data_IF_192748918514
#
_entry.id   IF_192748918514
#
_cell.length_a   1.000
_cell.length_b   1.000
_cell.length_c   1.000
_cell.angle_alpha   90.00
_cell.angle_beta   90.00
_cell.angle_gamma   90.00
#
_symmetry.space_group_name_H-M   'P 1'
#
loop_
_entity.id
_entity.type
_entity.pdbx_description
1 polymer ?
#
# COMPACT_ATOMS: atom_id res chain seq x y z
N UNK A 1 -7.01 -10.85 -6.97
CA UNK A 1 -7.62 -12.09 -6.31
C UNK A 1 -8.82 -12.76 -6.08
N UNK A 2 -8.93 -14.06 -6.05
CA UNK A 2 -10.00 -14.52 -6.22
C UNK A 2 -9.82 -15.52 -7.67
N UNK A 3 -8.75 -15.51 -8.05
CA UNK A 3 -8.84 -16.66 -9.24
C UNK A 3 -8.48 -17.41 -9.06
N UNK A 4 -7.98 -17.63 -7.84
CA UNK A 4 -6.84 -19.01 -7.59
C UNK A 4 -7.87 -20.00 -6.76
N UNK A 5 -8.13 -21.37 -7.09
CA UNK A 5 -8.98 -22.00 -6.19
C UNK A 5 -8.07 -22.34 -5.09
N UNK A 6 -8.89 -21.88 -3.88
CA UNK A 6 -8.53 -22.47 -2.37
C UNK A 6 -6.81 -21.32 -1.55
N UNK A 7 -7.07 -20.02 -2.20
CA UNK A 7 -6.03 -19.07 -1.81
C UNK A 7 -7.09 -18.10 -1.68
N UNK A 8 -6.81 -17.75 -0.60
CA UNK A 8 -7.62 -16.46 0.40
C UNK A 8 -6.81 -15.23 0.48
N UNK A 9 -6.87 -14.05 -0.52
CA UNK A 9 -6.29 -12.73 -0.25
C UNK A 9 -7.25 -12.14 0.33
N UNK A 10 -6.21 -11.11 1.08
CA UNK A 10 -6.79 -9.87 2.13
C UNK A 10 -5.89 -8.86 2.35
N UNK A 11 -6.22 -8.08 0.86
CA UNK A 11 -5.20 -6.47 1.67
C UNK A 11 -6.18 -5.34 2.79
N UNK A 12 -5.57 -5.31 3.76
CA UNK A 12 -5.62 -4.56 4.86
C UNK A 12 -6.49 -3.12 5.08
N UNK A 13 -4.89 -2.45 4.22
CA UNK A 13 -4.87 -1.21 4.15
C UNK A 13 -4.67 -0.82 2.64
N UNK A 14 -5.11 0.53 1.66
CA UNK A 14 -4.90 0.91 0.69
C UNK A 14 -4.36 2.25 0.82
N UNK A 15 -2.95 1.89 1.64
CA UNK A 15 -1.67 2.62 1.59
C UNK A 15 -0.63 1.88 0.96
N UNK A 16 0.00 3.33 0.01
CA UNK A 16 1.26 2.88 -0.87
C UNK A 16 2.11 2.07 -0.10
N UNK A 17 2.52 0.91 -1.08
CA UNK A 17 3.79 -0.84 -0.68
C UNK A 17 2.92 -1.37 0.63
N UNK A 18 1.85 -1.08 0.40
CA UNK A 18 1.20 -2.13 1.48
C UNK A 18 0.79 -3.22 0.67
N UNK A 19 1.35 -4.74 0.89
CA UNK A 19 1.26 -6.15 0.35
C UNK A 19 -0.57 -6.74 0.87
N UNK A 20 -0.61 -7.37 -0.15
CA UNK A 20 -1.76 -8.19 0.40
C UNK A 20 -1.44 -9.35 1.10
N UNK A 21 -1.83 -10.34 1.75
CA UNK A 21 -1.57 -11.26 3.01
C UNK A 21 -2.77 -12.29 2.43
N UNK A 22 -2.45 -13.21 2.34
CA UNK A 22 -2.49 -14.58 1.53
C UNK A 22 -2.25 -16.03 2.15
N UNK A 23 -3.23 -16.33 2.19
CA UNK A 23 -3.36 -18.37 3.06
C UNK A 23 -3.74 -19.41 1.72
N UNK A 24 -3.21 -20.64 2.02
CA UNK A 24 -3.37 -21.24 1.16
C UNK A 24 -4.54 -22.31 1.85
N UNK A 25 -5.63 -22.62 1.46
CA UNK A 25 -7.02 -23.19 2.07
C UNK A 25 -6.68 -23.22 3.80
N UNK A 26 -6.90 -21.54 4.04
CA UNK A 26 -6.99 -21.32 5.30
C UNK A 26 -5.98 -21.22 6.26
N UNK A 27 -6.01 -20.89 7.65
CA UNK A 27 -5.07 -20.37 8.52
C UNK A 27 -4.80 -21.98 9.65
N UNK A 28 -4.01 -23.00 9.09
CA UNK A 28 -3.88 -24.17 9.28
C UNK A 28 -3.20 -24.26 10.58
N UNK A 29 -2.32 -23.34 11.34
CA UNK A 29 -1.68 -23.44 12.08
C UNK A 29 -1.61 -22.25 13.89
N UNK A 30 -2.08 -23.10 15.05
CA UNK A 30 -2.03 -21.78 16.01
C UNK A 30 -0.91 -21.46 16.61
N UNK A 31 0.17 -20.46 16.67
CA UNK A 31 1.22 -19.96 16.90
C UNK A 31 2.80 -19.93 16.12
N UNK A 32 2.33 -20.85 14.85
CA UNK A 32 3.54 -20.51 14.25
C UNK A 32 3.62 -19.71 12.97
N UNK A 33 4.14 -19.41 11.96
CA UNK A 33 4.11 -18.56 11.07
C UNK A 33 2.85 -18.97 10.26
N UNK A 34 1.99 -17.89 9.55
CA UNK A 34 0.41 -18.24 9.31
C UNK A 34 0.65 -18.28 7.67
N UNK A 35 1.72 -17.76 7.31
CA UNK A 35 1.94 -17.60 5.49
C UNK A 35 2.37 -18.88 5.45
N UNK A 36 2.30 -18.87 3.64
CA UNK A 36 2.73 -19.80 3.42
C UNK A 36 4.16 -19.58 3.02
N UNK A 37 5.02 -20.28 2.59
CA UNK A 37 6.76 -20.22 1.96
C UNK A 37 6.21 -19.60 0.60
N UNK A 38 7.39 -18.78 0.48
CA UNK A 38 7.58 -18.35 -1.15
C UNK A 38 8.96 -18.46 -1.50
N UNK A 39 9.03 -19.18 -2.84
CA UNK A 39 10.25 -19.59 -3.14
C UNK A 39 10.47 -18.66 -4.26
N UNK A 40 10.85 -18.09 -4.69
CA UNK A 40 11.57 -17.29 -6.49
C UNK A 40 13.21 -17.95 -6.68
N UNK A 41 12.68 -18.84 -7.63
CA UNK A 41 14.13 -19.41 -8.21
C UNK A 41 14.58 -20.46 -7.33
N UNK A 42 13.76 -20.98 -6.26
CA UNK A 42 14.03 -21.94 -5.47
C UNK A 42 14.88 -21.10 -4.27
N UNK A 43 14.82 -19.77 -3.81
CA UNK A 43 15.23 -19.42 -2.87
C UNK A 43 13.77 -18.48 -2.31
N UNK A 44 13.82 -18.65 -0.81
CA UNK A 44 12.85 -17.92 -0.04
C UNK A 44 12.96 -16.25 -0.19
N UNK A 45 12.15 -15.76 -0.95
CA UNK A 45 11.73 -14.38 -0.93
C UNK A 45 10.64 -13.73 -0.77
N UNK A 46 10.92 -12.72 -0.09
CA UNK A 46 9.02 -11.64 -0.56
C UNK A 46 8.32 -11.78 -1.27
N UNK A 47 7.07 -12.11 -1.79
CA UNK A 47 6.50 -12.19 -3.26
C UNK A 47 5.99 -10.33 -3.45
N UNK A 48 6.44 -9.37 -2.53
CA UNK A 48 5.95 -8.43 -2.64
C UNK A 48 7.31 -7.63 -3.42
N UNK A 49 8.26 -8.13 -3.43
CA UNK A 49 9.82 -7.72 -3.78
C UNK A 49 10.01 -7.70 -5.16
N UNK A 50 9.01 -9.09 -6.25
CA UNK A 50 8.88 -9.43 -7.31
C UNK A 50 8.59 -8.69 -7.85
N UNK A 51 8.67 -8.16 -9.41
CA UNK A 51 8.01 -7.64 -9.94
C UNK A 51 7.49 -8.76 -10.94
N UNK A 52 5.98 -8.67 -11.34
CA UNK A 52 5.06 -9.54 -11.91
C UNK A 52 5.30 -9.78 -13.31
N UNK A 53 5.84 -8.72 -14.21
CA UNK A 53 6.43 -8.67 -15.45
C UNK A 53 7.02 -9.30 -15.54
N UNK A 54 8.70 -9.84 -14.56
CA UNK A 54 9.73 -10.55 -14.34
C UNK A 54 8.97 -12.36 -14.15
N UNK A 55 7.53 -12.81 -13.64
CA UNK A 55 7.13 -13.98 -13.51
C UNK A 55 7.01 -14.50 -14.98
N UNK A 56 7.46 -16.11 -14.57
CA UNK A 56 7.28 -17.06 -16.08
C UNK A 56 5.72 -17.70 -15.60
N UNK A 57 6.13 -18.23 -14.47
CA UNK A 57 5.12 -19.51 -13.98
C UNK A 57 4.95 -19.26 -12.12
N UNK A 58 4.21 -19.55 -11.59
CA UNK A 58 3.52 -19.66 -10.65
C UNK A 58 2.81 -20.89 -9.95
N UNK A 59 3.74 -21.82 -9.17
CA UNK A 59 2.89 -22.73 -9.03
C UNK A 59 2.40 -23.09 -7.28
N UNK A 60 1.52 -23.40 -6.93
CA UNK A 60 1.45 -22.94 -5.59
C UNK A 60 0.94 -24.86 -5.09
N UNK A 61 1.74 -25.59 -4.14
CA UNK A 61 1.64 -26.75 -3.52
C UNK A 61 1.02 -26.61 -2.41
N UNK A 62 -0.10 -27.22 -2.37
CA UNK A 62 -1.29 -27.57 -1.37
C UNK A 62 -1.40 -28.78 -0.42
N UNK A 63 -0.28 -30.08 -1.39
CA UNK A 63 -0.45 -31.29 -0.78
C UNK A 63 0.61 -31.62 -0.05
N UNK A 64 0.16 -32.05 1.21
CA UNK A 64 1.16 -32.77 2.13
C UNK A 64 2.31 -33.13 1.52
N UNK A 65 2.48 -34.31 1.05
CA UNK A 65 3.07 -34.97 -0.07
C UNK A 65 3.95 -33.88 -1.19
N UNK A 66 3.67 -32.91 -1.49
CA UNK A 66 4.08 -32.02 -2.22
C UNK A 66 5.00 -31.16 -1.42
N UNK A 67 4.48 -30.98 -0.47
CA UNK A 67 5.31 -29.55 0.73
C UNK A 67 6.32 -30.97 2.11
N UNK A 68 6.28 -32.21 1.90
CA UNK A 68 7.04 -32.47 2.43
C UNK A 68 8.61 -32.32 2.57
N UNK A 69 9.14 -31.52 1.24
CA UNK A 69 10.28 -32.17 0.68
C UNK A 69 10.63 -30.58 1.70
N UNK A 70 10.04 -29.25 2.01
CA UNK A 70 10.32 -28.44 2.87
C UNK A 70 9.80 -28.44 4.14
N UNK A 71 9.27 -29.33 4.53
CA UNK A 71 9.50 -29.77 6.20
C UNK A 71 8.45 -29.32 6.83
N UNK A 72 8.56 -28.43 8.16
CA UNK A 72 8.01 -27.47 9.11
C UNK A 72 7.26 -25.82 8.00
N UNK A 73 8.28 -26.06 7.23
CA UNK A 73 7.95 -24.34 6.92
C UNK A 73 6.86 -24.58 5.39
N UNK A 74 6.52 -25.43 5.04
CA UNK A 74 5.46 -25.77 3.72
C UNK A 74 3.95 -26.56 4.66
N UNK A 75 4.40 -26.47 5.69
CA UNK A 75 2.86 -27.10 6.48
C UNK A 75 1.57 -25.76 6.00
N UNK A 76 2.10 -24.80 5.74
CA UNK A 76 0.98 -23.58 5.20
C UNK A 76 0.88 -23.42 3.62
N UNK A 77 1.78 -24.61 2.83
CA UNK A 77 1.61 -24.82 1.87
C UNK A 77 3.03 -23.77 1.41
N UNK A 78 3.11 -24.09 -0.16
CA UNK A 78 4.43 -23.55 -0.85
C UNK A 78 3.92 -22.86 -2.08
N UNK A 79 4.46 -21.25 -2.27
CA UNK A 79 4.42 -21.27 -3.52
C UNK A 79 5.41 -21.15 -4.66
N UNK A 80 5.81 -21.69 -5.44
CA UNK A 80 6.87 -21.40 -6.28
C UNK A 80 6.91 -20.47 -7.36
N UNK A 81 7.69 -19.51 -7.26
CA UNK A 81 7.77 -18.53 -8.53
C UNK A 81 9.08 -19.25 -9.42
N UNK A 82 8.86 -18.87 -10.93
CA UNK A 82 10.09 -19.24 -11.65
C UNK A 82 10.18 -18.14 -12.45
N UNK A 83 10.86 -17.51 -12.85
CA UNK A 83 11.24 -16.21 -13.23
C UNK A 83 11.84 -16.41 -14.57
N UNK A 84 11.57 -15.04 -15.49
CA UNK A 84 11.90 -15.20 -17.10
C UNK A 84 13.19 -15.19 -17.19
N UNK A 85 13.43 -16.75 -18.23
CA UNK A 85 14.93 -16.96 -18.78
C UNK A 85 14.85 -16.59 -20.29
N UNK A 86 16.44 -16.12 -20.38
CA UNK A 86 16.61 -16.06 -21.65
C UNK A 86 16.01 -17.10 -22.73
N UNK A 87 15.67 -16.49 -24.29
CA UNK A 87 15.41 -17.77 -24.96
C UNK A 87 16.66 -17.45 -26.08
N UNK A 88 16.94 -18.25 -27.06
CA UNK A 88 17.75 -18.81 -28.10
C UNK A 88 16.87 -17.47 -29.15
N UNK A 89 17.91 -16.60 -30.00
CA UNK A 89 17.01 -15.94 -30.72
C UNK A 89 17.86 -14.39 -30.62
N UNK A 90 17.26 -13.79 -31.38
CA UNK A 90 17.69 -11.95 -31.63
C UNK A 90 17.48 -11.52 -30.45
N UNK A 91 17.71 -10.61 -30.25
CA UNK A 91 17.49 -9.52 -28.66
C UNK A 91 15.93 -9.24 -28.90
N UNK A 92 15.24 -9.72 -28.19
CA UNK A 92 14.06 -8.77 -27.85
C UNK A 92 13.93 -8.22 -26.82
N UNK A 93 13.75 -6.53 -26.93
CA UNK A 93 13.27 -5.24 -25.95
C UNK A 93 11.49 -5.29 -26.22
N UNK A 94 11.60 -4.94 -24.65
CA UNK A 94 9.76 -5.24 -24.63
C UNK A 94 10.00 -3.82 -23.30
N UNK A 95 9.26 -2.87 -23.66
CA UNK A 95 9.28 -1.27 -23.12
C UNK A 95 7.32 -1.65 -22.47
N UNK A 96 7.03 -1.48 -21.04
CA UNK A 96 5.75 -1.31 -20.23
C UNK A 96 5.42 -0.27 -19.84
N UNK A 97 4.61 0.54 -19.81
CA UNK A 97 4.22 1.53 -19.15
C UNK A 97 2.78 1.45 -18.49
N UNK A 98 2.52 1.89 -17.53
CA UNK A 98 1.22 1.26 -16.34
C UNK A 98 1.08 2.73 -15.80
N UNK A 99 0.02 3.33 -15.84
CA UNK A 99 -0.68 4.54 -15.33
C UNK A 99 -2.36 4.01 -14.82
N UNK A 100 -2.26 4.01 -13.24
CA UNK A 100 -3.77 3.96 -12.39
C UNK A 100 -3.84 5.35 -11.64
N UNK A 101 -5.43 5.64 -11.58
CA UNK A 101 -5.93 6.28 -10.73
C UNK A 101 -6.47 5.59 -9.36
N UNK A 102 -6.28 5.99 -8.19
CA UNK A 102 -6.92 5.44 -6.84
C UNK A 102 -7.38 6.57 -6.42
N UNK A 103 -8.94 5.75 -6.43
CA UNK A 103 -9.98 6.86 -5.23
C UNK A 103 -10.50 6.42 -4.06
N UNK A 104 -10.61 6.53 -3.09
CA UNK A 104 -11.51 6.07 -1.84
C UNK A 104 -12.69 5.15 -2.75
N UNK A 105 -12.95 3.92 -2.39
CA UNK A 105 -14.16 3.32 -2.69
C UNK A 105 -15.46 3.81 -2.08
N UNK A 106 -15.17 3.93 -0.56
CA UNK A 106 -16.34 5.20 -0.13
C UNK A 106 -16.02 5.57 0.90
N UNK A 107 -16.30 7.16 1.14
CA UNK A 107 -15.66 8.16 2.33
C UNK A 107 -17.01 8.18 2.77
N UNK A 108 -17.65 8.10 4.33
CA UNK A 108 -18.48 8.15 5.00
C UNK A 108 -18.83 9.80 5.09
N UNK A 109 -20.27 9.77 5.26
CA UNK A 109 -20.59 11.56 5.25
C UNK A 109 -20.41 11.48 6.36
N UNK A 110 -19.94 13.07 6.87
CA UNK A 110 -20.01 13.55 8.27
C UNK A 110 -21.26 14.20 8.82
N UNK A 111 -21.42 14.67 9.81
CA UNK A 111 -22.21 15.72 10.20
C UNK A 111 -21.28 17.17 10.05
N UNK A 112 -21.53 17.96 9.72
CA UNK A 112 -21.57 19.46 10.41
C UNK A 112 -21.83 19.88 11.63
N UNK A 113 -21.19 21.35 11.48
CA UNK A 113 -21.33 21.58 13.15
C UNK A 113 -22.78 21.82 13.63
N UNK A 114 -23.51 22.51 12.48
CA UNK A 114 -24.98 22.53 12.68
C UNK A 114 -25.60 21.20 13.33
N UNK A 115 -25.47 20.12 12.43
CA UNK A 115 -25.83 18.77 12.40
C UNK A 115 -25.83 18.27 13.57
N UNK A 116 -24.05 18.67 13.83
CA UNK A 116 -23.81 17.27 15.25
C UNK A 116 -24.58 18.55 16.32
N UNK A 117 -24.31 19.79 16.44
CA UNK A 117 -24.93 20.32 17.76
C UNK A 117 -26.32 20.01 18.30
N UNK A 118 -27.02 19.85 17.02
CA UNK A 118 -28.44 19.48 17.11
C UNK A 118 -28.80 18.16 17.45
N UNK A 119 -27.80 17.11 17.12
CA UNK A 119 -28.11 15.74 17.43
C UNK A 119 -27.42 15.75 18.60
N UNK A 120 -26.62 16.55 19.10
CA UNK A 120 -25.87 16.17 21.02
C UNK A 120 -26.90 17.31 21.57
N UNK A 121 -27.48 18.33 21.15
CA UNK A 121 -28.36 18.60 22.47
C UNK A 121 -29.69 17.26 22.49
N UNK A 122 -30.01 16.97 21.31
CA UNK A 122 -31.14 16.01 21.53
C UNK A 122 -30.77 14.79 22.43
N UNK A 123 -29.49 14.14 22.11
CA UNK A 123 -28.69 12.95 23.31
C UNK A 123 -28.67 13.21 24.18
N UNK A 124 -28.03 14.93 24.71
CA UNK A 124 -27.98 15.29 25.74
C UNK A 124 -29.94 15.72 26.58
N UNK A 125 -30.89 15.61 25.89
CA UNK A 125 -31.76 15.92 26.65
C UNK A 125 -31.83 17.68 27.07
N UNK A 126 -30.66 18.38 26.41
CA UNK A 126 -31.40 19.97 26.74
C UNK A 126 -30.36 20.42 25.64
N UNK A 127 -30.54 21.62 26.09
CA UNK A 127 -29.22 22.83 25.46
C UNK A 127 -27.93 22.92 25.76
N UNK A 128 -27.46 22.11 25.66
CA UNK A 128 -26.30 22.01 25.56
C UNK A 128 -25.15 23.03 24.73
N UNK A 129 -25.69 23.05 23.21
CA UNK A 129 -25.34 24.61 22.40
C UNK A 129 -26.43 24.89 22.51
N UNK A 130 -25.84 26.59 22.65
CA UNK A 130 -27.41 27.39 22.36
C UNK A 130 -27.99 27.94 21.32
N UNK A 131 -28.94 28.18 21.19
CA UNK A 131 -29.77 28.34 19.72
C UNK A 131 -28.94 29.73 18.91
N UNK A 132 -28.58 30.61 19.63
CA UNK A 132 -27.06 31.22 18.96
C UNK A 132 -25.70 30.65 18.89
N UNK A 133 -25.08 30.00 19.34
CA UNK A 133 -24.05 29.05 19.16
C UNK A 133 -24.06 28.42 17.77
N UNK A 134 -25.60 27.69 17.25
CA UNK A 134 -25.67 27.09 16.35
C UNK A 134 -26.28 28.00 15.41
N UNK A 135 -26.60 29.21 14.96
CA UNK A 135 -26.51 30.37 14.55
C UNK A 135 -25.21 30.73 13.97
N UNK A 136 -24.38 30.68 14.47
CA UNK A 136 -23.01 30.80 14.53
C UNK A 136 -22.19 30.25 13.17
N UNK A 137 -22.55 28.61 13.86
CA UNK A 137 -22.04 27.65 13.16
C UNK A 137 -22.74 27.64 11.77
N UNK A 138 -24.31 27.84 11.90
CA UNK A 138 -24.50 28.04 10.75
C UNK A 138 -24.07 29.02 9.26
N UNK A 139 -24.04 30.20 9.66
CA UNK A 139 -23.47 31.92 9.25
C UNK A 139 -22.39 31.76 8.73
N UNK A 140 -21.36 31.10 9.83
CA UNK A 140 -19.74 30.74 9.58
C UNK A 140 -19.38 31.90 10.51
N UNK A 141 -19.90 33.15 11.14
CA UNK A 141 -19.32 33.92 11.79
C UNK A 141 -18.40 33.72 12.82
N UNK A 142 -17.49 34.19 12.96
CA UNK A 142 -16.10 34.00 14.06
C UNK A 142 -15.86 32.17 13.84
N UNK A 143 -15.21 31.90 12.93
CA UNK A 143 -14.84 30.66 12.62
C UNK A 143 -13.76 30.24 13.26
N UNK A 144 -12.98 31.00 14.35
CA UNK A 144 -12.25 30.41 15.20
C UNK A 144 -13.08 29.77 16.83
N UNK A 145 -13.47 30.40 16.95
CA UNK A 145 -14.58 30.13 17.98
C UNK A 145 -15.94 29.39 17.45
N UNK A 146 -16.41 29.23 16.03
CA UNK A 146 -17.72 28.21 15.83
C UNK A 146 -17.05 28.18 14.16
N UNK A 147 -15.88 26.62 14.68
CA UNK A 147 -15.47 25.90 13.77
C UNK A 147 -16.51 24.76 12.88
N UNK A 148 -16.36 24.85 11.92
CA UNK A 148 -17.29 23.90 10.68
C UNK A 148 -16.14 23.19 9.90
N UNK A 149 -15.76 22.14 10.68
CA UNK A 149 -14.70 21.26 9.91
C UNK A 149 -14.83 20.07 8.66
N UNK A 150 -14.51 20.16 7.98
CA UNK A 150 -15.01 18.66 7.12
C UNK A 150 -13.36 17.75 7.35
N UNK A 151 -13.25 17.17 8.32
CA UNK A 151 -12.05 16.39 8.69
C UNK A 151 -11.45 15.29 7.76
N UNK A 152 -12.48 14.81 6.99
CA UNK A 152 -12.28 14.01 5.60
C UNK A 152 -11.61 14.58 4.63
N UNK A 153 -12.60 15.75 3.96
CA UNK A 153 -12.19 16.73 3.27
C UNK A 153 -10.87 17.35 2.93
N UNK A 154 -10.76 17.86 4.35
CA UNK A 154 -9.26 18.36 4.34
C UNK A 154 -8.05 17.67 4.72
N UNK A 155 -8.21 16.41 5.36
CA UNK A 155 -7.05 15.13 5.33
C UNK A 155 -6.62 14.37 4.22
N UNK A 156 -7.72 14.11 3.52
CA UNK A 156 -7.66 13.25 2.49
C UNK A 156 -7.80 13.94 1.04
N UNK A 157 -7.28 13.57 0.19
CA UNK A 157 -7.51 13.66 -1.55
C UNK A 157 -8.70 13.00 -2.03
N UNK A 158 -9.46 13.31 -3.07
CA UNK A 158 -10.54 12.27 -3.47
C UNK A 158 -9.77 11.33 -4.69
N UNK A 159 -8.54 11.38 -5.26
CA UNK A 159 -7.99 10.99 -6.01
C UNK A 159 -6.35 10.99 -5.87
N UNK A 160 -5.51 9.70 -5.88
CA UNK A 160 -4.20 10.21 -6.43
C UNK A 160 -3.70 8.68 -7.23
N UNK A 161 -2.52 8.71 -7.84
CA UNK A 161 -2.27 8.31 -8.90
C UNK A 161 -0.79 7.31 -8.56
N UNK A 162 -0.61 6.06 -9.25
CA UNK A 162 0.25 5.39 -9.37
C UNK A 162 0.65 4.62 -10.98
N UNK A 163 2.14 5.09 -11.07
CA UNK A 163 2.82 4.24 -12.67
C UNK A 163 3.93 3.21 -12.06
N UNK A 164 3.82 2.78 -13.38
CA UNK A 164 5.11 1.64 -13.63
C UNK A 164 5.78 2.02 -14.63
N UNK A 165 6.83 1.86 -14.77
CA UNK A 165 7.55 1.29 -15.97
C UNK A 165 8.56 0.19 -15.72
N UNK A 166 8.38 -0.77 -16.98
CA UNK A 166 9.38 -1.42 -16.98
C UNK A 166 10.06 -2.07 -18.48
N UNK A 167 11.25 -2.16 -18.04
CA UNK A 167 12.20 -2.44 -19.59
C UNK A 167 12.60 -3.70 -19.47
N UNK A 168 12.46 -4.43 -20.52
CA UNK A 168 12.96 -6.48 -20.62
C UNK A 168 14.19 -5.68 -21.41
N UNK A 169 14.96 -6.89 -21.69
CA UNK A 169 15.60 -7.36 -22.49
C UNK A 169 15.90 -8.78 -22.68
N UNK A 170 15.84 -9.62 -23.74
CA UNK A 170 15.75 -10.92 -23.69
C UNK A 170 16.26 -11.71 -24.92
N UNK A 171 17.46 -12.63 -25.18
CA UNK A 171 17.90 -13.19 -26.23
C UNK A 171 19.29 -13.90 -25.58
N UNK A 172 19.47 -14.56 -26.39
CA UNK A 172 20.74 -15.65 -26.86
C UNK A 172 20.75 -16.49 -28.02
N UNK A 173 22.35 -16.94 -27.67
CA UNK A 173 22.32 -18.19 -28.94
C UNK A 173 22.86 -19.42 -27.87
N UNK A 174 23.33 -20.46 -28.75
CA UNK A 174 23.83 -21.65 -28.29
C UNK A 174 24.55 -21.97 -27.01
N UNK A 175 25.36 -20.72 -26.71
CA UNK A 175 26.58 -20.72 -25.70
C UNK A 175 25.82 -20.42 -24.46
N UNK A 176 25.45 -18.72 -24.49
CA UNK A 176 24.42 -18.26 -23.88
C UNK A 176 23.18 -17.54 -24.38
N UNK A 177 22.15 -17.55 -23.21
CA UNK A 177 20.68 -16.51 -23.17
C UNK A 177 20.73 -16.11 -21.87
N UNK A 178 19.95 -14.72 -21.87
CA UNK A 178 20.12 -13.53 -21.41
C UNK A 178 18.56 -13.22 -21.18
N UNK A 179 18.04 -13.13 -19.79
CA UNK A 179 17.00 -12.09 -19.75
C UNK A 179 17.40 -11.38 -18.08
N UNK A 180 17.70 -9.63 -18.97
CA UNK A 180 17.59 -8.74 -17.87
C UNK A 180 15.94 -7.73 -18.08
N UNK A 181 15.70 -6.94 -17.10
CA UNK A 181 14.91 -6.34 -16.44
C UNK A 181 14.87 -4.95 -15.61
N UNK A 182 14.68 -3.94 -15.58
CA UNK A 182 14.66 -3.15 -14.97
C UNK A 182 13.39 -2.57 -14.67
N UNK A 183 12.21 -2.12 -13.43
CA UNK A 183 11.44 -1.61 -13.82
C UNK A 183 11.38 -0.64 -12.04
N UNK A 184 10.49 0.44 -12.64
CA UNK A 184 10.35 1.60 -11.50
C UNK A 184 8.87 1.74 -11.12
N UNK A 185 8.59 1.38 -10.14
CA UNK A 185 7.20 1.68 -9.39
C UNK A 185 6.49 2.81 -8.63
N UNK A 186 5.96 4.08 -8.70
CA UNK A 186 5.61 4.88 -7.80
C UNK A 186 4.16 4.68 -7.93
N UNK A 187 3.73 5.14 -6.51
CA UNK A 187 2.84 5.28 -5.68
C UNK A 187 2.46 6.35 -5.15
N UNK A 188 1.71 6.83 -4.72
CA UNK A 188 1.17 8.54 -3.82
C UNK A 188 0.09 8.21 -3.45
N UNK A 189 -0.16 8.24 -1.88
CA UNK A 189 -1.24 8.12 -1.36
C UNK A 189 -2.23 9.15 -1.20
N UNK A 190 -3.33 9.19 -0.53
CA UNK A 190 -4.62 9.86 -0.73
C UNK A 190 -4.38 11.22 0.27
N UNK A 191 -3.36 10.71 1.34
CA UNK A 191 -3.06 12.07 2.42
C UNK A 191 -3.24 13.66 1.15
N UNK A 192 -3.66 14.56 1.72
CA UNK A 192 -3.58 15.88 1.54
C UNK A 192 -2.68 16.29 2.56
N UNK A 193 -1.29 16.92 1.93
CA UNK A 193 -0.24 17.35 2.40
C UNK A 193 -0.41 19.16 2.13
N UNK A 194 0.00 19.48 3.23
CA UNK A 194 -0.21 21.27 3.57
C UNK A 194 1.71 21.82 3.34
N UNK A 195 1.40 22.06 2.08
CA UNK A 195 3.27 22.61 1.62
C UNK A 195 3.90 23.86 3.18
N UNK A 196 3.05 24.20 4.07
CA UNK A 196 3.93 24.94 4.92
C UNK A 196 4.72 24.92 6.15
N UNK A 197 5.62 23.79 5.66
CA UNK A 197 6.41 23.10 6.66
C UNK A 197 7.63 22.86 5.82
N UNK A 198 8.83 22.46 6.78
CA UNK A 198 10.25 22.46 5.86
C UNK A 198 10.43 20.78 6.13
N UNK A 199 9.38 20.21 6.35
CA UNK A 199 8.96 18.56 6.56
C UNK A 199 8.03 18.02 5.77
N UNK A 200 7.98 16.82 4.84
CA UNK A 200 7.47 16.39 3.65
C UNK A 200 6.81 14.89 4.14
N UNK A 201 4.76 15.64 4.68
CA UNK A 201 4.50 14.45 5.17
C UNK A 201 3.83 13.64 4.49
N UNK A 202 4.23 14.18 3.18
CA UNK A 202 2.77 12.76 2.25
C UNK A 202 2.86 11.27 2.14
N UNK A 203 2.18 10.65 1.72
CA UNK A 203 2.49 9.40 2.25
C UNK A 203 3.27 9.11 0.15
N UNK A 204 3.96 8.29 0.20
CA UNK A 204 4.44 7.29 -0.95
C UNK A 204 5.19 6.61 -1.07
N UNK A 205 5.34 6.00 -2.07
CA UNK A 205 6.22 4.52 -2.35
C UNK A 205 6.30 4.45 -3.36
N UNK A 206 7.78 4.09 -3.26
CA UNK A 206 8.43 4.17 -4.26
C UNK A 206 9.58 2.58 -4.43
N UNK A 207 9.67 1.76 -5.76
CA UNK A 207 10.17 0.57 -5.70
C UNK A 207 10.69 0.30 -7.08
N UNK A 208 12.07 0.20 -7.19
CA UNK A 208 13.56 -0.11 -8.27
C UNK A 208 13.48 -1.38 -8.34
N UNK A 209 13.31 -2.40 -8.80
CA UNK A 209 13.71 -3.63 -9.69
C UNK A 209 14.64 -3.83 -10.43
N UNK A 210 15.43 -4.43 -9.83
CA UNK A 210 16.33 -5.10 -11.47
C UNK A 210 16.44 -6.80 -11.27
N UNK A 211 16.34 -7.06 -12.47
CA UNK A 211 16.74 -8.49 -12.51
C UNK A 211 17.91 -8.91 -13.82
N UNK A 212 18.23 -9.93 -13.44
CA UNK A 212 19.56 -10.58 -14.57
C UNK A 212 19.29 -11.92 -14.31
N UNK A 213 19.27 -12.65 -15.26
CA UNK A 213 19.06 -14.37 -15.64
C UNK A 213 19.77 -14.51 -16.58
N UNK A 214 21.21 -15.58 -16.16
CA UNK A 214 21.76 -15.23 -17.49
C UNK A 214 22.25 -17.33 -17.46
N UNK A 215 22.05 -17.71 -18.31
CA UNK A 215 22.62 -19.13 -18.54
C UNK A 215 23.67 -19.37 -19.64
N UNK A 216 25.02 -20.14 -19.15
CA UNK A 216 25.78 -20.31 -19.66
C UNK A 216 26.01 -22.04 -20.14
N UNK A 217 26.32 -22.44 -21.31
CA UNK A 217 26.74 -23.57 -21.35
C UNK A 217 27.92 -23.27 -21.36
N UNK A 218 29.03 -23.49 -19.94
CA UNK A 218 30.28 -23.50 -20.31
C UNK A 218 31.56 -24.62 -21.11
N UNK A 219 30.76 -25.99 -20.87
CA UNK A 219 31.09 -27.34 -21.77
C UNK A 219 29.90 -28.18 -21.87
N UNK A 220 30.16 -28.98 -23.02
CA UNK A 220 28.84 -29.91 -23.66
C UNK A 220 27.78 -30.22 -22.01
N UNK A 221 28.57 -30.60 -21.36
CA UNK A 221 27.92 -31.10 -20.13
C UNK A 221 27.58 -30.10 -18.92
N UNK A 222 27.71 -28.58 -18.84
CA UNK A 222 27.83 -28.12 -17.48
C UNK A 222 27.21 -26.99 -18.18
N UNK A 223 26.16 -26.30 -17.27
CA UNK A 223 25.72 -25.12 -17.35
C UNK A 223 26.41 -24.17 -15.94
N UNK A 224 26.58 -22.79 -16.68
CA UNK A 224 26.04 -22.23 -15.20
C UNK A 224 24.80 -21.42 -15.43
N UNK A 225 24.30 -21.39 -14.21
CA UNK A 225 22.86 -20.48 -14.20
C UNK A 225 23.11 -19.26 -13.13
N UNK A 226 23.30 -18.21 -13.74
CA UNK A 226 23.61 -16.92 -12.75
C UNK A 226 22.00 -15.79 -12.75
N UNK A 227 21.39 -16.10 -11.55
CA UNK A 227 20.52 -15.50 -11.40
C UNK A 227 20.57 -14.28 -10.57
N UNK A 228 20.58 -13.38 -10.58
CA UNK A 228 20.57 -12.14 -9.69
C UNK A 228 19.18 -11.03 -9.43
N UNK A 229 18.59 -10.79 -8.24
CA UNK A 229 17.72 -10.01 -8.55
C UNK A 229 17.77 -9.50 -7.07
N UNK A 230 17.59 -7.74 -7.54
CA UNK A 230 17.57 -6.45 -6.61
C UNK A 230 16.34 -5.58 -6.20
N UNK A 231 15.87 -5.50 -5.32
CA UNK A 231 14.57 -4.47 -5.12
C UNK A 231 15.16 -3.33 -4.19
N UNK A 232 15.15 -2.30 -4.96
CA UNK A 232 15.16 -1.22 -3.66
C UNK A 232 13.87 -0.67 -3.40
N UNK A 233 13.52 -0.05 -2.43
CA UNK A 233 12.21 0.67 -2.07
C UNK A 233 12.79 2.12 -0.90
N UNK A 234 11.85 3.26 -1.52
CA UNK A 234 11.96 4.06 -0.68
C UNK A 234 10.06 4.72 -0.29
N UNK A 235 10.00 4.68 0.88
CA UNK A 235 8.28 4.54 1.70
C UNK A 235 8.74 5.97 2.40
N UNK A 236 7.63 7.16 2.42
CA UNK A 236 7.56 7.95 2.98
C UNK A 236 6.11 7.89 3.84
N UNK A 237 6.08 8.60 4.99
CA UNK A 237 4.83 8.32 6.01
C UNK A 237 4.76 9.23 6.61
N UNK A 238 3.74 9.73 7.36
CA UNK A 238 3.52 10.68 8.31
C UNK A 238 4.28 10.42 9.48
N UNK A 239 4.68 10.89 10.27
CA UNK A 239 5.25 10.87 11.66
C UNK A 239 4.72 10.22 12.95
N UNK A 240 3.08 9.98 12.45
CA UNK A 240 1.88 9.22 12.77
C UNK A 240 1.62 7.89 12.58
N UNK A 241 1.17 7.35 13.47
CA UNK A 241 0.62 6.10 12.63
C UNK A 241 -1.29 6.51 11.67
N UNK A 242 -0.90 6.03 10.73
CA UNK A 242 -1.69 5.98 9.40
C UNK A 242 -3.37 5.79 9.93
N UNK A 243 -3.39 4.58 10.64
CA UNK A 243 -4.78 3.91 11.02
C UNK A 243 -5.52 5.04 11.92
N UNK A 244 -4.31 5.51 13.23
CA UNK A 244 -5.18 6.92 13.99
C UNK A 244 -5.24 7.95 13.52
N UNK A 245 -4.28 8.35 12.57
CA UNK A 245 -5.13 9.49 11.63
C UNK A 245 -6.13 8.86 11.14
N UNK A 246 -6.62 8.67 10.62
CA UNK A 246 -8.20 7.67 10.21
C UNK A 246 -8.83 7.96 10.93
N UNK A 247 -8.88 7.01 11.90
CA UNK A 247 -10.06 7.28 13.62
C UNK A 247 -10.02 8.28 14.12
N UNK A 248 -9.20 9.47 14.26
CA UNK A 248 -9.25 10.64 14.74
C UNK A 248 -9.71 11.44 13.53
N UNK A 249 -9.77 11.20 12.72
CA UNK A 249 -10.29 12.18 10.92
C UNK A 249 -12.01 11.67 11.79
N UNK A 250 -12.45 10.40 11.77
CA UNK A 250 -13.92 10.38 12.19
C UNK A 250 -14.13 10.19 13.47
N UNK A 251 -13.56 10.14 14.81
CA UNK A 251 -13.85 10.69 15.80
C UNK A 251 -13.47 11.90 16.83
N UNK A 252 -13.01 12.73 15.69
CA UNK A 252 -13.06 14.48 15.98
C UNK A 252 -14.41 15.30 15.61
N UNK A 253 -15.16 16.05 16.47
CA UNK A 253 -16.58 16.63 15.52
C UNK A 253 -15.62 17.81 15.41
N UNK A 254 -17.13 18.32 13.89
CA UNK A 254 -16.66 19.10 13.09
C UNK A 254 -16.64 21.03 14.09
N UNK A 255 -16.92 20.69 15.27
CA UNK A 255 -17.07 22.16 15.78
C UNK A 255 -16.15 22.12 16.88
N UNK A 256 -15.14 21.18 16.94
CA UNK A 256 -14.12 20.64 18.12
C UNK A 256 -13.13 22.08 18.17
N UNK A 257 -12.37 22.33 17.05
CA UNK A 257 -11.56 23.24 16.22
C UNK A 257 -11.39 23.60 15.08
N UNK A 258 -10.99 24.82 14.47
CA UNK A 258 -10.77 25.00 13.09
C UNK A 258 -9.27 23.68 13.25
N UNK A 259 -8.89 23.79 11.82
CA UNK A 259 -7.79 23.73 11.21
C UNK A 259 -6.83 24.69 11.29
N UNK A 260 -6.91 25.69 11.03
CA UNK A 260 -5.94 26.73 11.49
C UNK A 260 -6.87 28.30 11.86
N UNK A 261 -6.42 28.87 13.15
CA UNK A 261 -6.74 29.93 13.29
C UNK A 261 -6.96 30.98 12.63
N UNK A 262 -7.61 31.56 12.48
CA UNK A 262 -7.28 33.03 11.14
C UNK A 262 -5.92 34.04 11.29
N UNK A 263 -5.46 34.21 12.35
CA UNK A 263 -3.96 34.31 12.47
C UNK A 263 -2.62 33.33 11.69
N UNK A 264 -3.26 32.40 10.97
CA UNK A 264 -2.30 31.25 10.34
C UNK A 264 -1.93 30.10 11.32
N UNK A 265 -1.92 30.24 12.53
CA UNK A 265 -1.41 29.29 13.54
C UNK A 265 -2.28 27.87 13.43
N UNK A 266 -1.95 27.16 13.65
CA UNK A 266 -2.05 25.25 13.95
C UNK A 266 -3.38 25.48 15.48
N UNK A 267 -4.02 25.32 15.03
CA UNK A 267 -5.42 24.82 16.11
C UNK A 267 -5.24 23.67 16.31
N UNK A 268 -5.37 22.77 17.64
CA UNK A 268 -5.63 21.82 18.03
C UNK A 268 -6.38 21.77 19.50
N UNK A 269 -6.76 20.72 20.36
CA UNK A 269 -6.88 20.63 21.87
C UNK A 269 -5.75 20.51 22.88
N UNK A 270 -5.14 21.92 22.83
CA UNK A 270 -4.06 22.52 23.81
C UNK A 270 -2.83 21.43 23.88
N UNK A 271 -2.17 21.28 24.66
CA UNK A 271 -0.64 20.64 24.93
C UNK A 271 -0.57 19.35 24.01
N UNK A 272 -2.05 18.89 24.09
CA UNK A 272 -1.66 17.16 23.72
C UNK A 272 -2.50 16.96 22.19
N UNK A 273 -2.05 17.74 21.40
CA UNK A 273 -1.99 17.48 20.27
C UNK A 273 -1.63 16.58 18.94
N UNK A 274 -2.02 15.56 18.94
CA UNK A 274 -1.74 13.86 18.71
C UNK A 274 -1.29 14.50 17.08
N UNK A 275 -2.38 15.44 16.63
CA UNK A 275 -2.59 15.79 14.99
C UNK A 275 -1.37 15.71 14.30
N UNK A 276 0.10 16.47 14.95
CA UNK A 276 1.09 17.11 14.60
C UNK A 276 2.62 16.15 14.65
N UNK A 277 2.95 15.34 15.06
CA UNK A 277 3.70 14.41 15.25
C UNK A 277 3.94 13.42 14.08
#
# INVERSE_FOLDING_TARGET
AGQLAGVVSIQRSGEPGVGSTFWIRGINTFGAAKTPLILVDGVERDMDLVNVEDIKEMSILKDASATAIYGVRGANGVVMITTRDGSIGKPKVSLSFEAGMLSPVKVPEMLNSVQFARMYNEAYGGKFFSDEAIERYRNGSDPDLYPNVDWLGQLYKNHSWNEKVNLSVSGGGSIAKYYISGSIYNENGLFAVDNMKNYDTSLYYQRYNFRSNVDVQVFPHTKLNINLGTSFERKNEPGGDTGNIWRYSLATSPNAFPLFYSDGTLAGPGSNCLLYT
#
